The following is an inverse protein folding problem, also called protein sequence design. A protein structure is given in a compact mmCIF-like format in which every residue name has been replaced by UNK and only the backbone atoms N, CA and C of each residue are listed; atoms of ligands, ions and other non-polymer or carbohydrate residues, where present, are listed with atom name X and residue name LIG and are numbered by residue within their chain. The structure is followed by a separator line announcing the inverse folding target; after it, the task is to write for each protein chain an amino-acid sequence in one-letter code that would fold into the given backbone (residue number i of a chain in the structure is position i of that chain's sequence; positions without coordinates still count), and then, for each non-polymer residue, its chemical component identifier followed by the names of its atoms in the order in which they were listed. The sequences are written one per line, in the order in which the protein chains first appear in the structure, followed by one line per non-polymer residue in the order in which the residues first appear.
data_IF_667223428270
#
_entry.id   IF_667223428270
#
_cell.length_a   1.000
_cell.length_b   1.000
_cell.length_c   1.000
_cell.angle_alpha   90.00
_cell.angle_beta   90.00
_cell.angle_gamma   90.00
#
_symmetry.space_group_name_H-M   'P 1'
#
loop_
_entity.id
_entity.type
_entity.pdbx_description
1 polymer ?
#
# COMPACT_ATOMS: atom_id res chain seq x y z
N UNK A 1 16.20 -16.48 5.90
CA UNK A 1 14.78 -16.33 6.30
C UNK A 1 14.18 -17.61 6.00
N UNK A 2 12.99 -18.01 7.19
CA UNK A 2 12.17 -18.58 7.19
C UNK A 2 10.80 -18.26 7.02
N UNK A 3 10.24 -18.48 6.27
CA UNK A 3 9.29 -18.56 5.07
C UNK A 3 8.00 -19.60 6.01
N UNK A 4 7.20 -19.15 6.36
CA UNK A 4 5.73 -20.23 6.61
C UNK A 4 5.56 -21.05 5.44
N UNK A 5 5.11 -22.46 5.45
CA UNK A 5 4.94 -23.31 4.38
C UNK A 5 6.29 -23.30 3.58
N UNK A 6 7.25 -22.41 3.36
CA UNK A 6 8.15 -23.22 2.28
C UNK A 6 9.57 -23.73 3.12
N UNK A 7 9.95 -24.45 2.07
CA UNK A 7 10.97 -25.85 2.55
C UNK A 7 12.11 -25.03 3.36
N UNK A 8 12.86 -24.75 4.22
CA UNK A 8 14.37 -24.41 4.58
C UNK A 8 15.09 -25.01 3.74
N UNK A 9 15.31 -26.16 2.95
CA UNK A 9 16.39 -26.38 2.45
C UNK A 9 16.63 -25.42 0.85
N UNK A 10 17.58 -25.82 0.28
CA UNK A 10 17.82 -24.67 -1.53
C UNK A 10 16.88 -25.90 -2.20
N UNK A 11 17.36 -26.63 -2.12
CA UNK A 11 16.93 -28.17 -2.93
C UNK A 11 15.47 -28.31 -3.03
N UNK A 12 14.93 -27.79 -1.60
CA UNK A 12 13.23 -28.17 -1.53
C UNK A 12 12.67 -26.83 -2.24
N UNK A 13 13.41 -25.39 -1.90
CA UNK A 13 12.90 -24.43 -2.72
C UNK A 13 12.77 -24.49 -4.15
N UNK A 14 13.63 -25.17 -4.36
CA UNK A 14 13.81 -25.19 -5.96
C UNK A 14 12.49 -26.27 -6.41
N UNK A 15 12.59 -26.99 -6.04
CA UNK A 15 11.37 -27.95 -6.75
C UNK A 15 10.08 -27.48 -6.17
N UNK A 16 9.90 -26.93 -5.10
CA UNK A 16 8.74 -26.11 -4.75
C UNK A 16 8.40 -25.04 -6.24
N UNK A 17 9.44 -23.99 -6.52
CA UNK A 17 9.72 -23.10 -7.30
C UNK A 17 9.36 -23.85 -9.06
N UNK A 18 9.75 -24.84 -9.49
CA UNK A 18 9.61 -25.68 -10.81
C UNK A 18 8.35 -25.86 -10.58
N UNK A 19 8.00 -26.95 -9.34
CA UNK A 19 6.21 -27.05 -9.24
C UNK A 19 4.98 -26.39 -9.53
N UNK A 20 5.57 -25.18 -9.43
CA UNK A 20 4.41 -23.79 -9.10
C UNK A 20 5.34 -22.84 -10.20
N UNK A 21 6.04 -22.61 -10.88
CA UNK A 21 6.43 -22.31 -12.08
C UNK A 21 6.31 -21.00 -11.97
N UNK A 22 7.38 -20.48 -10.46
CA UNK A 22 8.11 -19.45 -10.29
C UNK A 22 8.85 -18.88 -11.10
N UNK A 23 8.48 -17.07 -11.08
CA UNK A 23 9.59 -16.76 -12.32
C UNK A 23 11.13 -16.88 -11.32
N UNK A 24 12.02 -16.69 -12.38
CA UNK A 24 13.62 -17.17 -12.21
C UNK A 24 14.38 -16.47 -12.70
N UNK A 25 15.76 -15.74 -12.18
CA UNK A 25 16.20 -14.68 -12.88
C UNK A 25 17.83 -15.23 -12.48
N UNK A 26 18.92 -15.68 -13.28
CA UNK A 26 20.27 -15.59 -13.22
C UNK A 26 20.79 -14.71 -12.77
N UNK A 27 21.34 -14.56 -11.66
CA UNK A 27 22.15 -12.73 -11.01
C UNK A 27 23.30 -13.73 -11.53
N UNK A 28 24.73 -12.69 -12.01
CA UNK A 28 25.93 -13.15 -12.28
C UNK A 28 26.64 -11.59 -10.87
N UNK A 29 27.31 -12.56 -9.86
CA UNK A 29 28.28 -11.53 -9.62
C UNK A 29 29.65 -11.96 -9.17
N UNK A 30 30.43 -11.65 -8.00
CA UNK A 30 31.91 -11.59 -7.83
C UNK A 30 31.80 -13.33 -7.36
N UNK A 31 30.85 -14.16 -7.05
CA UNK A 31 31.33 -15.62 -6.76
C UNK A 31 30.39 -16.46 -7.52
N UNK A 32 30.71 -15.66 -8.92
CA UNK A 32 29.34 -16.45 -10.16
C UNK A 32 28.38 -16.26 -10.31
N UNK A 33 27.26 -17.40 -11.17
CA UNK A 33 26.09 -17.24 -11.56
C UNK A 33 24.88 -18.17 -10.56
N UNK A 34 24.49 -17.10 -9.96
CA UNK A 34 23.19 -17.69 -8.84
C UNK A 34 22.08 -17.45 -9.67
N UNK A 35 21.02 -18.60 -9.30
CA UNK A 35 19.71 -18.81 -9.91
C UNK A 35 19.14 -17.91 -8.59
N UNK A 36 18.24 -16.94 -9.04
CA UNK A 36 17.55 -16.60 -7.60
C UNK A 36 15.91 -17.07 -8.19
N UNK A 37 15.06 -16.88 -7.59
CA UNK A 37 13.43 -16.91 -7.40
C UNK A 37 12.64 -16.12 -6.55
N UNK A 38 11.76 -15.59 -7.54
CA UNK A 38 10.79 -14.48 -6.51
C UNK A 38 9.94 -15.68 -6.17
N UNK A 39 10.09 -15.70 -4.83
CA UNK A 39 8.94 -16.09 -4.00
C UNK A 39 7.59 -15.83 -4.09
N UNK A 40 6.72 -15.96 -4.67
CA UNK A 40 5.10 -15.77 -4.56
C UNK A 40 4.71 -14.90 -2.65
N UNK A 41 3.82 -14.05 -3.05
CA UNK A 41 3.31 -13.27 -1.69
C UNK A 41 3.06 -14.31 -0.82
N UNK A 42 2.31 -15.22 -1.29
CA UNK A 42 1.85 -15.73 -0.05
C UNK A 42 2.04 -16.50 0.74
N UNK A 43 3.79 -16.91 0.51
CA UNK A 43 4.78 -17.51 1.63
C UNK A 43 5.09 -16.28 2.59
N UNK A 44 4.77 -15.12 2.47
CA UNK A 44 4.80 -14.00 3.31
C UNK A 44 3.88 -13.93 4.46
N UNK A 45 2.58 -14.65 4.31
CA UNK A 45 1.28 -14.22 4.94
C UNK A 45 1.90 -15.21 6.29
N UNK A 46 2.22 -14.18 7.38
CA UNK A 46 3.19 -15.22 8.56
C UNK A 46 3.96 -14.79 9.63
N UNK A 47 5.15 -14.20 8.51
CA UNK A 47 6.26 -14.14 9.00
C UNK A 47 5.93 -12.37 9.71
N UNK A 48 5.26 -11.82 10.58
CA UNK A 48 5.20 -11.19 12.01
C UNK A 48 6.50 -11.24 12.50
N UNK A 49 7.43 -10.80 11.79
CA UNK A 49 9.11 -10.44 12.83
C UNK A 49 8.97 -9.43 13.43
N UNK A 50 9.10 -8.77 14.79
CA UNK A 50 8.77 -7.75 15.00
C UNK A 50 9.75 -6.66 14.32
N UNK A 51 9.93 -5.28 14.64
CA UNK A 51 10.59 -4.05 14.10
C UNK A 51 12.21 -4.16 15.03
N UNK A 52 13.01 -4.14 13.95
CA UNK A 52 14.13 -3.55 14.71
C UNK A 52 15.08 -3.28 13.05
N UNK A 53 15.42 -1.92 13.50
CA UNK A 53 16.77 -1.58 12.38
C UNK A 53 16.37 -1.37 10.77
N UNK A 54 15.44 0.34 10.39
CA UNK A 54 15.95 0.94 9.60
C UNK A 54 17.52 0.40 8.61
N UNK A 55 17.04 0.47 7.37
CA UNK A 55 17.68 1.11 6.30
C UNK A 55 16.59 1.52 5.17
N UNK A 56 16.34 2.76 4.96
CA UNK A 56 15.98 3.24 4.01
C UNK A 56 16.51 3.21 2.36
N UNK A 57 15.80 2.49 1.81
CA UNK A 57 15.43 2.83 0.18
C UNK A 57 14.23 1.91 -0.15
N UNK A 58 13.30 3.15 -0.48
CA UNK A 58 12.22 3.16 -1.91
C UNK A 58 11.90 1.78 -1.63
N UNK A 59 10.90 1.45 -1.00
CA UNK A 59 9.89 0.62 -1.08
C UNK A 59 8.60 1.43 -0.42
N UNK A 60 8.13 2.44 -1.00
CA UNK A 60 6.42 2.43 -0.70
C UNK A 60 5.69 1.25 -0.05
N UNK A 61 5.28 0.89 0.62
CA UNK A 61 5.39 -0.14 0.87
C UNK A 61 3.65 0.39 0.10
N UNK A 62 2.52 -0.25 -0.77
CA UNK A 62 1.06 0.46 0.00
C UNK A 62 0.52 0.54 0.43
N UNK A 63 1.18 2.41 1.39
CA UNK A 63 0.26 2.36 2.81
C UNK A 63 -1.68 2.08 2.26
N UNK A 64 -1.32 0.79 3.19
CA UNK A 64 -3.20 0.16 3.30
C UNK A 64 -4.07 1.74 2.74
N UNK A 65 -4.27 1.62 1.92
CA UNK A 65 -5.06 2.55 1.57
C UNK A 65 -6.44 2.21 1.85
N UNK A 66 -7.29 3.00 2.35
CA UNK A 66 -8.84 2.55 3.60
C UNK A 66 -9.82 3.24 2.35
N UNK A 67 -9.62 2.19 1.80
CA UNK A 67 -10.70 2.38 -0.07
C UNK A 67 -11.94 3.07 0.66
N UNK A 68 -12.67 2.42 2.18
CA UNK A 68 -13.65 3.62 2.41
C UNK A 68 -13.21 4.75 3.14
N UNK A 69 -12.37 5.23 3.67
CA UNK A 69 -11.98 6.70 3.92
C UNK A 69 -11.62 7.11 3.25
N UNK A 70 -11.41 6.93 2.05
CA UNK A 70 -11.08 7.35 0.44
C UNK A 70 -12.53 7.68 -0.19
N UNK A 71 -13.11 7.07 -0.12
CA UNK A 71 -14.90 7.02 -0.97
C UNK A 71 -15.36 8.28 0.12
N UNK A 72 -15.21 7.82 1.30
CA UNK A 72 -16.25 8.96 2.28
C UNK A 72 -15.64 10.42 1.86
N UNK A 73 -13.76 10.64 1.99
CA UNK A 73 -13.52 11.52 1.36
C UNK A 73 -13.91 12.21 0.39
N UNK A 74 -13.58 11.30 -0.82
CA UNK A 74 -14.66 12.00 -2.49
C UNK A 74 -15.70 12.32 -2.20
N UNK A 75 -16.83 11.29 -1.76
CA UNK A 75 -18.30 11.75 -1.37
C UNK A 75 -18.37 13.10 -0.71
N UNK A 76 -17.67 12.91 0.62
CA UNK A 76 -17.73 14.51 1.35
C UNK A 76 -17.53 15.52 0.31
N UNK A 77 -16.32 15.56 -0.37
CA UNK A 77 -15.61 17.02 -1.04
C UNK A 77 -16.76 17.13 -3.03
N UNK A 78 -17.32 15.98 -3.32
CA UNK A 78 -18.24 16.09 -4.62
C UNK A 78 -19.48 16.92 -3.86
N UNK A 79 -20.44 16.32 -2.64
CA UNK A 79 -21.59 16.66 -2.08
C UNK A 79 -21.47 18.42 -2.07
N UNK A 80 -20.21 18.64 -1.29
CA UNK A 80 -19.95 19.84 -0.81
C UNK A 80 -19.87 20.98 -2.45
N UNK A 81 -19.24 20.14 -3.55
CA UNK A 81 -19.15 20.73 -4.63
C UNK A 81 -20.32 20.67 -5.45
N UNK A 82 -21.61 19.91 -5.50
CA UNK A 82 -22.56 20.12 -5.59
C UNK A 82 -23.37 21.43 -5.16
N UNK A 83 -23.39 21.23 -3.84
CA UNK A 83 -23.89 22.08 -3.19
C UNK A 83 -23.78 23.50 -3.91
N UNK A 84 -22.26 24.07 -3.93
CA UNK A 84 -21.86 25.11 -4.10
C UNK A 84 -21.91 25.35 -5.81
N UNK A 85 -22.42 24.32 -6.87
CA UNK A 85 -22.66 24.33 -8.11
C UNK A 85 -20.99 24.92 -8.50
N UNK A 86 -20.20 24.39 -8.39
CA UNK A 86 -18.55 24.53 -8.09
C UNK A 86 -18.15 23.57 -8.68
N UNK A 87 -16.99 23.89 -9.86
CA UNK A 87 -16.11 22.93 -10.15
C UNK A 87 -14.58 23.03 -10.10
N UNK A 88 -14.47 22.08 -9.06
CA UNK A 88 -12.55 22.61 -9.36
C UNK A 88 -11.36 21.57 -9.99
N UNK A 89 -10.43 21.71 -10.75
CA UNK A 89 -9.57 21.45 -11.64
C UNK A 89 -9.13 20.01 -10.64
N UNK A 90 -9.00 18.89 -11.51
CA UNK A 90 -8.70 17.54 -10.83
C UNK A 90 -7.61 17.82 -9.81
N UNK A 91 -6.27 18.34 -10.36
CA UNK A 91 -5.74 18.68 -9.37
C UNK A 91 -5.76 18.98 -7.91
N UNK A 92 -6.60 20.28 -7.97
CA UNK A 92 -6.58 20.66 -6.42
C UNK A 92 -7.39 19.74 -5.77
N UNK A 93 -8.82 19.01 -6.94
CA UNK A 93 -9.61 17.94 -6.46
C UNK A 93 -8.60 16.92 -5.67
N UNK A 94 -7.80 16.51 -6.24
CA UNK A 94 -7.00 15.59 -5.85
C UNK A 94 -6.10 15.98 -4.30
N UNK A 95 -5.61 17.08 -4.02
CA UNK A 95 -5.24 17.58 -3.00
C UNK A 95 -5.88 18.13 -1.79
N UNK A 96 -7.26 18.19 -2.40
CA UNK A 96 -8.55 18.55 -1.10
C UNK A 96 -8.60 17.15 -0.61
N UNK A 97 -8.84 15.96 -1.27
CA UNK A 97 -9.10 14.96 -1.21
C UNK A 97 -7.85 13.91 -0.28
N UNK A 98 -6.83 14.41 -0.67
CA UNK A 98 -6.08 13.76 0.12
C UNK A 98 -5.58 14.42 1.53
N UNK A 99 -5.75 15.60 2.25
CA UNK A 99 -6.23 16.44 3.20
C UNK A 99 -7.62 15.32 4.04
N UNK A 100 -8.88 15.55 3.38
CA UNK A 100 -9.62 14.63 4.28
C UNK A 100 -9.34 12.86 4.48
N UNK A 101 -8.89 12.48 2.96
CA UNK A 101 -8.36 11.32 3.81
C UNK A 101 -7.52 11.29 4.85
N UNK A 102 -6.03 11.77 4.89
CA UNK A 102 -5.45 12.17 6.16
C UNK A 102 -5.98 12.01 7.02
N UNK A 103 -7.26 13.04 7.05
CA UNK A 103 -8.28 13.40 8.64
C UNK A 103 -8.82 12.36 8.95
N UNK A 104 -9.60 11.62 7.99
CA UNK A 104 -10.78 10.08 8.38
C UNK A 104 -9.94 9.32 8.58
N UNK A 105 -8.11 9.18 8.28
CA UNK A 105 -7.14 8.18 8.81
C UNK A 105 -7.14 8.39 9.85
N UNK A 106 -6.92 9.37 10.33
CA UNK A 106 -7.15 9.89 11.94
C UNK A 106 -8.08 9.50 12.85
N UNK A 107 -9.08 9.03 12.65
CA UNK A 107 -10.35 8.67 12.91
C UNK A 107 -11.22 9.75 13.27
N UNK A 108 -11.24 10.51 12.56
CA UNK A 108 -12.10 11.59 12.09
C UNK A 108 -13.52 10.99 11.70
N UNK A 109 -14.55 11.74 11.99
CA UNK A 109 -15.83 11.39 11.56
C UNK A 109 -16.61 12.14 10.22
N UNK A 110 -17.40 11.91 9.53
CA UNK A 110 -18.58 12.41 8.61
C UNK A 110 -18.32 14.06 9.40
N UNK A 111 -18.79 14.45 10.40
CA UNK A 111 -19.57 15.29 10.85
C UNK A 111 -18.68 16.57 10.86
N UNK A 112 -17.53 15.78 11.45
CA UNK A 112 -16.31 16.54 11.54
C UNK A 112 -15.60 17.26 10.25
N UNK A 113 -15.24 16.15 9.27
CA UNK A 113 -15.49 16.80 7.22
C UNK A 113 -15.87 17.63 7.24
N UNK A 114 -17.83 17.68 7.38
CA UNK A 114 -18.67 18.49 7.11
C UNK A 114 -18.21 20.16 7.71
N UNK A 115 -17.55 19.95 9.45
CA UNK A 115 -17.67 21.53 9.99
C UNK A 115 -16.12 21.95 9.16
N UNK A 116 -15.25 21.48 8.96
CA UNK A 116 -13.77 21.76 8.19
C UNK A 116 -14.42 22.18 6.63
N UNK A 117 -14.72 21.38 5.70
CA UNK A 117 -15.60 22.11 4.46
C UNK A 117 -16.81 23.24 4.89
N UNK A 118 -17.11 23.15 6.27
CA UNK A 118 -17.74 24.77 6.49
C UNK A 118 -16.83 25.97 6.56
N UNK A 119 -15.77 25.63 7.63
CA UNK A 119 -14.86 26.30 7.70
C UNK A 119 -13.65 26.74 6.74
N UNK A 120 -13.49 26.11 5.73
CA UNK A 120 -13.09 26.57 4.40
C UNK A 120 -13.65 27.45 3.95
N UNK A 121 -14.44 27.36 4.15
CA UNK A 121 -15.83 28.36 2.67
C UNK A 121 -17.04 29.55 3.75
N UNK A 122 -15.94 29.69 5.31
CA UNK A 122 -16.39 31.19 5.65
C UNK A 122 -15.46 31.81 5.01
#
# INVERSE_FOLDING_TARGET
MKLPDLPTTKIGIAARAEREGWYSEEKTGLGGTRRVFRVPEQYFQGTSAEPGHERDQGRTEPARVDLDALRIATTALEQWLADRGQTLAPGKKAEIIAVLYDYVARGAEQGDMSRMLKALAA
#
